data_IF_462624519246
#
_entry.id   IF_462624519246
#
_cell.length_a   1.000
_cell.length_b   1.000
_cell.length_c   1.000
_cell.angle_alpha   90.00
_cell.angle_beta   90.00
_cell.angle_gamma   90.00
#
_symmetry.space_group_name_H-M   'P 1'
#
loop_
_entity.id
_entity.type
_entity.pdbx_description
1 polymer ?
#
# COMPACT_ATOMS: atom_id res chain seq x y z
N UNK A 1 6.03 18.82 -15.47
CA UNK A 1 5.80 18.14 -13.88
C UNK A 1 4.29 17.93 -13.92
N UNK A 2 3.51 19.34 -13.59
CA UNK A 2 2.07 19.34 -13.82
C UNK A 2 1.28 18.73 -14.65
N UNK A 3 1.84 18.41 -15.90
CA UNK A 3 1.34 17.85 -17.05
C UNK A 3 1.51 16.09 -17.49
N UNK A 4 2.63 15.82 -16.32
CA UNK A 4 2.49 14.35 -16.37
C UNK A 4 2.07 14.10 -14.90
N UNK A 5 2.02 14.58 -13.71
CA UNK A 5 1.10 14.19 -12.87
C UNK A 5 -0.72 14.44 -13.50
N UNK A 6 -1.17 15.00 -14.20
CA UNK A 6 -2.16 14.81 -14.99
C UNK A 6 -2.18 14.08 -16.15
N UNK A 7 -0.65 13.11 -16.28
CA UNK A 7 -1.22 11.91 -17.60
C UNK A 7 -1.07 10.51 -16.46
N UNK A 8 -0.35 10.43 -14.93
CA UNK A 8 -0.54 9.49 -14.60
C UNK A 8 -1.49 9.20 -13.90
N UNK A 9 -2.50 10.70 -13.30
CA UNK A 9 -3.58 10.45 -12.51
C UNK A 9 -4.77 9.89 -13.76
N UNK A 10 -4.44 10.06 -14.88
CA UNK A 10 -5.72 10.33 -15.95
C UNK A 10 -5.86 8.35 -16.30
N UNK A 11 -4.06 8.07 -16.21
CA UNK A 11 -3.88 6.61 -16.95
C UNK A 11 -4.61 5.50 -15.28
N UNK A 12 -4.22 5.98 -14.59
CA UNK A 12 -4.70 5.40 -13.47
C UNK A 12 -5.98 5.08 -12.62
N UNK A 13 -6.87 6.72 -13.00
CA UNK A 13 -8.12 6.79 -12.86
C UNK A 13 -9.22 5.38 -13.06
N UNK A 14 -8.65 4.41 -14.42
CA UNK A 14 -9.78 3.10 -13.90
C UNK A 14 -9.08 2.35 -13.19
N UNK A 15 -8.17 2.04 -13.10
CA UNK A 15 -7.73 0.99 -11.85
C UNK A 15 -7.80 1.33 -10.54
N UNK A 16 -8.03 2.76 -10.21
CA UNK A 16 -8.23 3.31 -9.03
C UNK A 16 -9.52 2.88 -8.60
N UNK A 17 -11.25 3.64 -9.96
CA UNK A 17 -12.47 3.04 -9.85
C UNK A 17 -12.87 2.21 -9.28
N UNK A 18 -12.37 1.12 -10.50
CA UNK A 18 -12.62 -0.37 -10.28
C UNK A 18 -12.26 -1.04 -9.39
N UNK A 19 -10.68 -1.15 -8.46
CA UNK A 19 -10.44 -1.21 -7.33
C UNK A 19 -11.84 -0.81 -6.22
N UNK A 20 -11.35 0.31 -5.54
CA UNK A 20 -12.59 0.62 -5.21
C UNK A 20 -13.70 0.13 -4.86
N UNK A 21 -14.65 0.63 -6.18
CA UNK A 21 -16.05 -0.23 -5.94
C UNK A 21 -15.81 -1.49 -6.13
N UNK A 22 -15.00 -2.32 -6.26
CA UNK A 22 -14.42 -3.94 -5.73
C UNK A 22 -14.57 -4.01 -4.34
N UNK A 23 -13.88 -3.32 -3.41
CA UNK A 23 -13.82 -3.28 -2.31
C UNK A 23 -14.77 -2.71 -1.45
N UNK A 24 -15.72 -1.66 -2.23
CA UNK A 24 -17.08 -1.82 -1.11
C UNK A 24 -18.03 -2.80 -1.62
N UNK A 25 -18.37 -2.82 -2.96
CA UNK A 25 -18.72 -4.03 -3.54
C UNK A 25 -18.69 -5.58 -2.42
N UNK A 26 -17.25 -6.06 -2.10
CA UNK A 26 -17.07 -6.55 -1.14
C UNK A 26 -17.58 -6.60 0.15
N UNK A 27 -17.04 -5.49 0.81
CA UNK A 27 -17.50 -4.79 2.17
C UNK A 27 -18.73 -5.05 2.28
N UNK A 28 -20.14 -5.15 1.35
CA UNK A 28 -21.35 -5.18 1.29
C UNK A 28 -21.47 -6.60 1.66
N UNK A 29 -20.97 -7.30 0.77
CA UNK A 29 -21.36 -8.74 1.23
C UNK A 29 -20.84 -9.41 2.20
N UNK A 30 -19.50 -8.96 2.81
CA UNK A 30 -18.71 -9.53 3.82
C UNK A 30 -19.03 -8.74 5.10
N UNK A 31 -19.67 -8.12 5.30
CA UNK A 31 -19.78 -7.55 6.90
C UNK A 31 -20.27 -8.37 8.06
N UNK A 32 -20.62 -8.99 7.47
CA UNK A 32 -21.33 -10.29 8.32
C UNK A 32 -20.48 -11.89 8.88
N UNK A 33 -19.20 -11.53 7.80
CA UNK A 33 -18.35 -12.50 8.36
C UNK A 33 -17.91 -12.96 9.82
N UNK A 34 -17.85 -14.32 10.23
CA UNK A 34 -17.30 -14.31 11.62
C UNK A 34 -16.36 -14.26 12.26
N UNK A 35 -15.71 -13.34 13.46
CA UNK A 35 -14.70 -12.78 13.93
C UNK A 35 -13.21 -13.62 13.44
N UNK A 36 -13.38 -14.91 13.64
CA UNK A 36 -12.34 -15.63 13.52
C UNK A 36 -11.87 -15.80 12.15
N UNK A 37 -13.02 -15.63 10.71
CA UNK A 37 -12.82 -15.53 9.57
C UNK A 37 -11.94 -14.06 8.75
N UNK A 38 -12.78 -13.63 9.33
CA UNK A 38 -12.37 -11.60 9.71
C UNK A 38 -10.77 -11.86 9.56
N UNK A 39 -10.43 -12.28 10.84
CA UNK A 39 -9.45 -12.05 11.28
C UNK A 39 -8.25 -12.67 10.44
N UNK A 40 -8.17 -14.06 9.51
CA UNK A 40 -7.47 -14.87 9.34
C UNK A 40 -7.91 -14.06 7.60
N UNK A 41 -8.26 -13.46 6.91
CA UNK A 41 -8.35 -12.50 5.94
C UNK A 41 -7.95 -11.39 6.06
N UNK A 42 -7.59 -10.83 6.94
CA UNK A 42 -6.71 -9.53 7.57
C UNK A 42 -5.56 -9.90 7.68
N UNK A 43 -5.06 -10.52 8.49
CA UNK A 43 -3.71 -11.27 7.97
C UNK A 43 -3.19 -11.75 6.88
N UNK A 44 -4.12 -12.16 6.25
CA UNK A 44 -3.68 -12.66 4.55
C UNK A 44 -3.52 -11.58 3.45
N UNK A 45 -4.87 -10.37 3.76
CA UNK A 45 -4.89 -9.60 2.70
C UNK A 45 -3.85 -8.15 2.89
N UNK A 46 -3.63 -7.62 4.51
CA UNK A 46 -3.19 -6.75 5.18
C UNK A 46 -1.16 -6.86 4.48
N UNK A 47 -0.49 -7.83 4.76
CA UNK A 47 0.50 -8.10 4.28
C UNK A 47 0.67 -8.10 2.52
N UNK A 48 -0.19 -8.78 1.91
CA UNK A 48 -0.28 -8.16 0.46
C UNK A 48 -0.60 -7.13 -0.20
N UNK A 49 -1.42 -6.26 0.93
CA UNK A 49 -1.60 -4.54 0.67
C UNK A 49 -0.18 -3.92 0.79
N UNK A 50 0.31 -4.10 2.04
CA UNK A 50 1.79 -3.70 1.99
C UNK A 50 2.96 -4.19 1.04
N UNK A 51 2.79 -5.17 0.58
CA UNK A 51 3.60 -5.87 -0.42
C UNK A 51 3.38 -5.05 -2.04
N UNK A 52 2.18 -4.50 -2.01
CA UNK A 52 1.62 -4.23 -2.97
C UNK A 52 1.75 -1.89 -3.76
N UNK A 53 2.59 -2.14 -2.14
CA UNK A 53 2.32 -0.55 -1.82
C UNK A 53 3.37 -0.58 -2.38
N UNK A 54 4.06 -0.78 -1.41
CA UNK A 54 6.07 -1.53 -1.95
C UNK A 54 5.89 -1.43 -3.55
N UNK A 55 6.01 -2.53 -4.08
CA UNK A 55 5.84 -2.49 -5.43
C UNK A 55 5.16 -1.19 -6.35
N UNK A 56 4.01 -0.80 -5.92
CA UNK A 56 3.57 0.04 -7.24
C UNK A 56 4.36 1.28 -7.00
N UNK A 57 4.65 1.80 -5.74
CA UNK A 57 5.58 2.86 -5.07
C UNK A 57 6.92 3.04 -5.88
N UNK A 58 7.35 1.86 -5.78
CA UNK A 58 9.34 1.60 -5.94
C UNK A 58 9.06 1.65 -7.42
N UNK A 59 7.81 1.32 -8.38
CA UNK A 59 7.94 0.87 -9.62
C UNK A 59 7.57 2.84 -9.97
N UNK A 60 6.83 2.87 -9.50
CA UNK A 60 6.98 4.60 -10.00
C UNK A 60 7.64 5.16 -10.44
N UNK A 61 8.38 5.40 -9.46
CA UNK A 61 9.82 5.73 -9.23
C UNK A 61 10.69 5.57 -10.02
N UNK A 62 10.64 3.91 -10.51
CA UNK A 62 11.52 3.38 -11.32
C UNK A 62 11.26 3.99 -12.95
N UNK A 63 9.87 4.11 -13.17
CA UNK A 63 10.06 4.40 -14.31
C UNK A 63 10.39 5.93 -14.74
N UNK A 64 9.92 6.98 -14.06
CA UNK A 64 10.81 8.22 -14.03
C UNK A 64 11.72 8.70 -14.00
N UNK A 65 12.69 7.37 -13.06
CA UNK A 65 13.98 7.72 -13.35
C UNK A 65 14.56 7.34 -14.60
N UNK A 66 14.16 5.66 -15.28
CA UNK A 66 14.18 5.08 -16.41
C UNK A 66 14.73 6.30 -17.68
N UNK A 67 13.04 7.27 -17.89
CA UNK A 67 12.60 8.04 -18.70
C UNK A 67 13.45 9.08 -18.35
N UNK A 68 14.64 9.17 -17.63
CA UNK A 68 15.51 10.15 -17.75
C UNK A 68 17.04 10.04 -17.62
N UNK A 69 17.24 8.84 -18.51
CA UNK A 69 18.84 8.59 -18.90
C UNK A 69 19.54 8.20 -17.99
N UNK A 70 18.83 7.87 -16.89
CA UNK A 70 20.15 8.12 -15.43
C UNK A 70 20.13 6.43 -15.59
N UNK A 71 21.47 5.76 -16.07
CA UNK A 71 21.71 4.27 -16.01
C UNK A 71 22.13 3.44 -14.50
N UNK A 72 22.04 4.39 -13.37
CA UNK A 72 22.36 3.77 -12.29
C UNK A 72 21.50 3.99 -11.52
N UNK A 73 20.22 2.73 -10.97
CA UNK A 73 19.47 2.82 -9.74
C UNK A 73 20.43 2.41 -8.58
N UNK A 74 20.19 3.65 -7.56
CA UNK A 74 20.76 3.51 -6.48
C UNK A 74 20.12 3.08 -5.91
N UNK A 75 20.31 1.19 -5.32
CA UNK A 75 19.56 0.47 -4.62
C UNK A 75 18.88 0.99 -3.10
N UNK A 76 19.89 1.57 -2.57
CA UNK A 76 19.41 2.62 -1.53
C UNK A 76 18.67 3.53 -1.52
N UNK A 77 18.38 4.42 -2.73
CA UNK A 77 17.23 5.09 -3.11
C UNK A 77 16.11 4.66 -2.74
N UNK A 78 15.94 3.47 -3.89
CA UNK A 78 15.03 2.56 -4.42
C UNK A 78 14.42 1.80 -2.85
N UNK A 79 15.07 1.24 -1.86
CA UNK A 79 14.59 0.74 -0.81
C UNK A 79 14.18 2.41 -0.46
N UNK A 80 14.84 3.32 0.34
CA UNK A 80 14.32 4.23 1.23
C UNK A 80 12.70 4.67 0.62
N UNK A 81 13.43 5.02 -0.85
CA UNK A 81 11.52 5.05 -1.21
C UNK A 81 10.76 4.32 -1.19
N UNK A 82 10.82 2.55 -1.78
CA UNK A 82 10.27 1.99 -1.62
C UNK A 82 9.61 1.71 -0.22
N UNK A 83 10.35 1.96 0.62
CA UNK A 83 9.86 1.21 2.24
C UNK A 83 8.92 2.45 3.34
N UNK A 84 9.64 3.90 2.99
CA UNK A 84 8.97 4.65 3.77
C UNK A 84 8.07 5.40 2.77
N UNK A 85 7.51 5.05 2.14
CA UNK A 85 6.68 5.39 0.89
C UNK A 85 5.45 4.62 0.76
N UNK A 86 5.74 3.20 1.59
CA UNK A 86 4.61 2.21 1.81
C UNK A 86 4.22 1.80 3.10
N UNK A 87 5.32 1.44 3.47
CA UNK A 87 5.25 1.43 5.77
C UNK A 87 4.99 2.32 6.36
N UNK A 88 5.79 3.46 5.60
CA UNK A 88 5.66 4.43 6.45
C UNK A 88 4.30 5.58 6.04
N UNK A 89 3.78 5.41 5.21
CA UNK A 89 2.63 5.77 4.44
C UNK A 89 1.44 4.94 5.58
N UNK A 90 1.37 3.70 5.58
CA UNK A 90 0.36 2.19 5.28
C UNK A 90 0.50 2.37 7.19
N UNK A 91 1.41 3.27 8.07
CA UNK A 91 1.34 3.32 9.88
C UNK A 91 0.76 4.14 9.52
N UNK A 92 1.03 5.30 8.82
CA UNK A 92 -0.14 6.63 9.44
C UNK A 92 -0.97 6.54 8.94
N UNK A 93 -2.14 5.91 7.86
CA UNK A 93 -3.17 5.64 7.57
C UNK A 93 -3.93 4.56 8.45
N UNK A 94 -3.12 3.73 8.76
CA UNK A 94 -3.94 1.97 9.11
C UNK A 94 -3.33 2.27 10.63
N UNK A 95 -2.74 3.28 11.06
CA UNK A 95 -2.20 2.88 12.54
C UNK A 95 -2.80 4.48 12.96
N UNK A 96 -1.80 5.28 13.05
CA UNK A 96 -1.87 7.04 13.43
C UNK A 96 -2.94 7.56 13.44
N UNK A 97 -3.78 7.36 12.17
CA UNK A 97 -5.07 8.04 11.58
C UNK A 97 -6.08 7.75 12.44
N UNK A 98 -5.99 6.35 12.73
CA UNK A 98 -7.47 5.26 13.82
C UNK A 98 -7.37 5.65 14.77
N UNK A 99 -6.07 5.59 15.43
CA UNK A 99 -6.12 5.93 17.16
C UNK A 99 -6.00 7.31 17.23
N UNK A 100 -5.87 8.57 16.44
CA UNK A 100 -5.96 9.93 16.69
C UNK A 100 -7.90 10.16 16.56
N UNK A 101 -8.35 9.36 15.55
CA UNK A 101 -9.93 9.08 15.73
C UNK A 101 -10.88 8.59 16.93
N UNK A 102 -9.68 7.59 17.46
CA UNK A 102 -10.25 6.89 18.80
C UNK A 102 -10.24 7.93 20.05
N UNK A 103 -9.17 8.55 19.67
CA UNK A 103 -8.97 9.52 21.00
C UNK A 103 -9.75 10.97 20.63
N UNK A 104 -10.18 11.07 19.47
CA UNK A 104 -11.64 12.19 19.33
C UNK A 104 -12.28 11.87 19.30
N UNK A 105 -13.00 10.56 19.26
CA UNK A 105 -14.31 9.97 19.52
C UNK A 105 -14.55 9.32 20.78
N UNK A 106 -13.77 9.98 22.02
CA UNK A 106 -13.76 8.89 23.19
C UNK A 106 -13.62 7.85 23.49
N UNK A 107 -13.51 7.04 22.84
CA UNK A 107 -13.48 5.27 22.83
C UNK A 107 -12.96 4.94 23.49
N UNK A 108 -13.13 3.99 24.38
CA UNK A 108 -12.49 2.84 25.37
C UNK A 108 -11.12 2.07 24.64
N UNK A 109 -10.33 1.64 25.12
CA UNK A 109 -9.45 1.12 24.51
C UNK A 109 -8.53 1.50 23.66
N UNK A 110 -8.15 2.59 23.46
CA UNK A 110 -7.03 3.80 22.56
C UNK A 110 -5.78 3.31 22.90
N UNK A 111 -5.36 2.15 21.68
CA UNK A 111 -3.74 1.55 21.25
C UNK A 111 -3.81 2.18 20.24
N UNK A 112 -2.13 2.35 20.01
CA UNK A 112 -1.73 2.24 18.44
C UNK A 112 -0.79 0.91 18.15
N UNK A 113 -1.32 0.37 16.80
CA UNK A 113 -0.78 -0.65 16.65
C UNK A 113 0.13 -0.39 15.68
N UNK A 114 1.60 -0.21 16.07
CA UNK A 114 2.50 -0.42 14.74
C UNK A 114 2.92 -1.48 14.11
N UNK A 115 1.96 -1.84 12.80
CA UNK A 115 2.55 -3.36 12.23
C UNK A 115 4.04 -3.70 11.85
N UNK A 116 4.82 -2.75 11.47
CA UNK A 116 5.78 -2.76 11.62
C UNK A 116 6.87 -3.34 12.44
N UNK A 117 6.41 -2.92 13.61
CA UNK A 117 6.88 -3.41 14.53
C UNK A 117 6.62 -4.68 15.48
N UNK A 118 4.72 -4.80 15.20
CA UNK A 118 4.22 -5.83 16.08
C UNK A 118 4.63 -7.15 15.31
N UNK A 119 4.06 -7.12 14.09
CA UNK A 119 4.01 -8.18 12.99
C UNK A 119 4.94 -7.57 11.94
N UNK A 120 6.82 -7.15 12.32
CA UNK A 120 7.43 -7.10 11.73
C UNK A 120 8.19 -7.82 10.84
N UNK A 121 7.94 -9.28 11.15
CA UNK A 121 8.76 -10.65 10.65
C UNK A 121 7.67 -10.77 9.41
N UNK A 122 6.17 -10.57 8.99
CA UNK A 122 5.83 -10.25 7.90
C UNK A 122 5.60 -8.60 7.49
N UNK A 123 5.33 -7.91 7.96
CA UNK A 123 5.44 -6.68 7.34
C UNK A 123 6.69 -6.17 6.62
N UNK A 124 7.36 -6.29 7.45
CA UNK A 124 8.92 -5.71 6.45
C UNK A 124 9.51 -6.58 5.55
N UNK A 125 9.59 -7.84 5.49
CA UNK A 125 9.96 -8.93 4.78
C UNK A 125 8.87 -8.55 3.21
N UNK A 126 7.74 -8.36 3.86
CA UNK A 126 6.71 -8.35 2.37
C UNK A 126 6.99 -7.10 1.72
N UNK A 127 7.34 -5.71 1.88
CA UNK A 127 7.67 -4.61 1.49
C UNK A 127 9.07 -4.53 1.16
N UNK A 128 10.05 -5.47 1.76
CA UNK A 128 11.22 -5.73 0.93
C UNK A 128 11.09 -6.62 -0.61
N UNK A 129 10.24 -7.15 -0.23
CA UNK A 129 9.91 -8.64 -1.51
C UNK A 129 8.99 -7.64 -2.80
N UNK A 130 8.33 -6.74 -2.12
CA UNK A 130 7.52 -5.69 -2.98
C UNK A 130 8.46 -4.49 -3.84
N UNK A 131 9.33 -3.87 -3.10
CA UNK A 131 10.66 -3.10 -3.87
C UNK A 131 11.61 -4.29 -4.54
N UNK A 132 12.13 -5.03 -4.30
CA UNK A 132 12.74 -6.14 -5.27
C UNK A 132 12.01 -6.51 -6.60
N UNK A 133 11.12 -7.02 -6.44
CA UNK A 133 10.11 -7.31 -7.54
C UNK A 133 10.07 -5.75 -8.23
N UNK A 134 9.86 -4.88 -8.02
CA UNK A 134 9.92 -3.50 -8.65
C UNK A 134 11.37 -3.19 -9.48
N UNK A 135 12.19 -3.69 -8.49
CA UNK A 135 14.03 -3.16 -8.98
C UNK A 135 13.91 -4.27 -10.03
N UNK A 136 13.15 -5.19 -10.35
CA UNK A 136 13.62 -6.36 -10.97
C UNK A 136 12.59 -5.96 -12.74
N UNK A 137 11.10 -5.79 -12.59
CA UNK A 137 10.59 -5.58 -13.32
C UNK A 137 9.03 -4.96 -12.49
N UNK A 138 9.41 -3.35 -12.98
CA UNK A 138 8.46 -2.49 -12.53
C UNK A 138 7.13 -2.83 -13.37
N UNK A 139 5.97 -2.22 -12.05
CA UNK A 139 4.34 -2.34 -13.24
C UNK A 139 3.85 -1.92 -12.26
N UNK A 140 3.10 -0.34 -12.92
CA UNK A 140 2.22 0.24 -12.05
C UNK A 140 0.53 -0.26 -11.77
N UNK A 141 0.04 -0.29 -13.12
CA UNK A 141 -1.33 -0.64 -13.05
C UNK A 141 -2.71 -1.39 -12.44
N UNK A 142 -1.84 -2.79 -12.53
CA UNK A 142 -2.43 -4.39 -11.70
C UNK A 142 -1.53 -4.13 -10.32
N UNK A 143 -0.65 -3.58 -10.14
CA UNK A 143 -0.25 -3.51 -8.61
C UNK A 143 -0.99 -2.24 -7.84
N UNK A 144 -1.41 -0.76 -8.61
CA UNK A 144 -1.69 0.13 -7.81
C UNK A 144 -3.73 -0.64 -7.88
N UNK A 145 -4.26 -1.15 -8.72
CA UNK A 145 -5.47 -1.33 -8.64
C UNK A 145 -5.34 -2.86 -7.76
N UNK A 146 -5.04 -3.76 -6.84
CA UNK A 146 -4.75 -4.44 -5.95
C UNK A 146 -4.39 -3.50 -4.68
N UNK A 147 -3.70 -2.87 -4.67
CA UNK A 147 -3.30 -2.06 -3.50
C UNK A 147 -4.57 -1.19 -3.35
N UNK A 148 -5.20 -0.45 -3.83
CA UNK A 148 -6.54 0.31 -3.51
C UNK A 148 -7.59 -0.51 -3.53
N UNK A 149 -7.63 -1.57 -3.93
CA UNK A 149 -8.27 -2.56 -3.59
C UNK A 149 -8.84 -3.20 -2.07
N UNK A 150 -7.31 -3.64 -1.65
CA UNK A 150 -7.34 -4.07 -0.29
C UNK A 150 -7.06 -3.03 0.57
N UNK A 151 -6.90 -2.02 0.31
CA UNK A 151 -7.11 -0.58 1.41
C UNK A 151 -8.20 -0.25 1.26
N UNK A 152 -9.61 -0.69 0.66
CA UNK A 152 -10.83 -0.40 0.76
C UNK A 152 -11.66 -0.99 2.11
#
# INVERSE_FOLDING_TARGET
MYKQILKELKEHIPFTAIGAATGIIMIIFLQKLPSKLSYNIFYTLHPLHVFLSALVTTSMYNFYKRGTGKKKYNLGVLIFIGYVGSVGIATLSDSVIPYLGEILLDLPHREIHLGFIEEWWLVNPLALFGIGIAYLKPSTKFPHFGHVLLST
#
